data_IF_279981837959
#
_entry.id   IF_279981837959
#
_cell.length_a   1.000
_cell.length_b   1.000
_cell.length_c   1.000
_cell.angle_alpha   90.00
_cell.angle_beta   90.00
_cell.angle_gamma   90.00
#
_symmetry.space_group_name_H-M   'P 1'
#
loop_
_entity.id
_entity.type
_entity.pdbx_description
1 polymer ?
#
# COMPACT_ATOMS: atom_id res chain seq x y z
N UNK A 1 -2.49 -18.03 -7.15
CA UNK A 1 -1.88 -16.78 -8.58
C UNK A 1 -1.42 -16.23 -8.28
N UNK A 2 -0.18 -16.32 -8.97
CA UNK A 2 0.96 -16.07 -8.63
C UNK A 2 0.73 -14.52 -9.05
N UNK A 3 1.09 -13.49 -7.93
CA UNK A 3 0.80 -12.45 -8.62
C UNK A 3 2.26 -11.52 -9.11
N UNK A 4 2.32 -11.17 -9.81
CA UNK A 4 3.32 -10.49 -10.78
C UNK A 4 3.89 -8.84 -9.80
N UNK A 5 5.02 -8.78 -9.56
CA UNK A 5 5.03 -7.49 -8.76
C UNK A 5 5.08 -6.62 -9.92
N UNK A 6 4.84 -5.20 -9.85
CA UNK A 6 4.68 -4.83 -11.22
C UNK A 6 5.84 -3.34 -10.86
N UNK A 7 6.08 -2.88 -9.59
CA UNK A 7 6.61 -1.66 -9.24
C UNK A 7 7.03 -2.13 -7.49
N UNK A 8 8.26 -1.42 -6.88
CA UNK A 8 8.13 -1.85 -5.61
C UNK A 8 9.05 -0.11 -5.17
N UNK A 9 9.15 0.04 -3.84
CA UNK A 9 9.54 1.19 -3.13
C UNK A 9 9.22 1.41 -1.75
N UNK A 10 10.04 2.16 -1.15
CA UNK A 10 10.57 2.74 0.12
C UNK A 10 9.34 4.05 0.08
N UNK A 11 8.46 4.20 1.59
CA UNK A 11 8.17 5.61 1.71
C UNK A 11 8.91 7.04 2.02
N UNK A 12 8.83 7.90 1.48
CA UNK A 12 9.57 9.06 1.72
C UNK A 12 9.26 10.17 2.92
N UNK A 13 9.96 10.93 3.57
CA UNK A 13 10.01 11.15 4.61
C UNK A 13 8.36 11.67 5.29
N UNK A 14 7.32 12.01 3.91
CA UNK A 14 5.82 12.30 4.46
C UNK A 14 5.18 11.21 3.95
N UNK A 15 5.99 9.55 4.26
CA UNK A 15 5.40 8.49 4.36
C UNK A 15 4.55 8.19 2.98
N UNK A 16 4.62 9.20 1.59
CA UNK A 16 4.46 8.62 -0.15
C UNK A 16 4.84 7.95 -0.66
N UNK A 17 4.55 7.49 -1.17
CA UNK A 17 5.24 7.25 -2.47
C UNK A 17 4.18 7.43 -4.14
N UNK A 18 5.18 7.80 -4.93
CA UNK A 18 4.40 8.52 -6.23
C UNK A 18 5.15 7.23 -7.32
N UNK A 19 4.11 6.12 -7.52
CA UNK A 19 4.37 5.37 -8.80
C UNK A 19 4.33 5.60 -10.41
N UNK A 20 5.44 5.26 -10.70
CA UNK A 20 5.32 5.62 -11.94
C UNK A 20 4.70 4.91 -13.48
N UNK A 21 4.72 3.47 -12.76
CA UNK A 21 4.13 2.42 -13.54
C UNK A 21 2.35 2.57 -14.08
N UNK A 22 2.06 2.99 -15.08
CA UNK A 22 1.10 2.63 -15.56
C UNK A 22 0.51 1.40 -15.83
N UNK A 23 -0.57 1.43 -15.16
CA UNK A 23 -1.79 0.44 -15.63
C UNK A 23 -3.10 -0.20 -16.08
N UNK A 24 -3.51 -0.99 -17.05
CA UNK A 24 -4.38 -0.82 -17.72
C UNK A 24 -5.50 -1.07 -16.59
N UNK A 25 -6.69 -1.15 -17.05
CA UNK A 25 -8.08 -1.54 -16.37
C UNK A 25 -8.49 -2.89 -15.51
N UNK A 26 -8.20 -3.11 -14.39
CA UNK A 26 -7.89 -4.39 -13.74
C UNK A 26 -8.04 -4.36 -12.07
N UNK A 27 -8.26 -5.58 -11.71
CA UNK A 27 -7.85 -5.80 -9.80
C UNK A 27 -5.86 -5.82 -9.68
N UNK A 28 -5.65 -4.59 -8.97
CA UNK A 28 -4.53 -4.40 -8.31
C UNK A 28 -4.23 -4.63 -6.99
N UNK A 29 -3.10 -4.84 -6.31
CA UNK A 29 -2.79 -4.74 -4.48
C UNK A 29 -1.43 -4.17 -4.51
N UNK A 30 -1.75 -3.29 -3.65
CA UNK A 30 -0.29 -3.04 -2.72
C UNK A 30 -0.51 -3.33 -1.53
N UNK A 31 0.58 -4.00 -1.24
CA UNK A 31 1.53 -4.57 -0.18
C UNK A 31 1.96 -3.51 0.55
N UNK A 32 1.80 -3.00 1.66
CA UNK A 32 2.33 -2.82 2.93
C UNK A 32 3.13 -3.51 3.66
N UNK A 33 4.63 -3.76 3.84
CA UNK A 33 5.44 -4.11 4.69
C UNK A 33 5.16 -3.87 5.95
N UNK A 34 4.20 -3.94 6.86
CA UNK A 34 3.99 -2.77 8.41
C UNK A 34 4.90 -3.59 9.32
N UNK A 35 5.00 -5.04 9.39
CA UNK A 35 5.48 -5.78 10.55
C UNK A 35 7.34 -4.83 10.24
N UNK A 36 7.69 -5.29 9.00
CA UNK A 36 8.91 -4.68 8.82
C UNK A 36 8.78 -3.36 9.79
N UNK A 37 8.15 -2.24 9.31
CA UNK A 37 7.55 -0.78 9.24
C UNK A 37 7.94 -0.66 10.79
N UNK A 38 7.18 -1.52 11.87
CA UNK A 38 6.85 -1.43 13.11
C UNK A 38 8.16 -1.82 14.19
N UNK A 39 9.34 -2.77 13.17
CA UNK A 39 10.21 -3.55 14.13
C UNK A 39 11.31 -2.50 14.08
N UNK A 40 11.44 -1.07 13.55
CA UNK A 40 12.35 -0.06 13.12
C UNK A 40 11.68 1.07 14.36
N UNK A 41 11.08 0.93 14.58
CA UNK A 41 10.51 1.65 16.19
C UNK A 41 10.28 0.92 16.94
N UNK A 42 10.66 -0.41 17.34
CA UNK A 42 11.25 -0.88 18.41
C UNK A 42 9.70 -1.39 18.91
N UNK A 43 8.39 -1.31 18.24
CA UNK A 43 7.21 -1.58 18.58
C UNK A 43 6.52 -3.48 17.87
N UNK A 44 5.91 -3.87 18.20
CA UNK A 44 4.86 -4.62 17.90
C UNK A 44 3.85 -4.10 16.81
N UNK A 45 3.45 -4.96 15.92
CA UNK A 45 2.13 -5.13 15.58
C UNK A 45 1.21 -6.15 14.96
N UNK A 46 0.07 -6.70 15.22
CA UNK A 46 -1.00 -7.41 14.65
C UNK A 46 -0.56 -7.51 12.83
N UNK A 47 -0.36 -7.00 12.48
CA UNK A 47 -0.41 -7.30 10.91
C UNK A 47 1.17 -7.24 10.78
N UNK A 48 1.40 -8.54 10.21
CA UNK A 48 3.00 -9.31 9.43
C UNK A 48 3.26 -7.78 8.34
N UNK A 49 2.00 -8.03 7.19
CA UNK A 49 1.78 -6.98 6.31
C UNK A 49 0.45 -6.52 6.19
N UNK A 50 -0.08 -5.67 5.31
CA UNK A 50 -0.93 -5.16 4.58
C UNK A 50 -1.25 -5.12 3.11
N UNK A 51 -2.62 -6.21 2.72
CA UNK A 51 -2.54 -6.29 1.38
C UNK A 51 -4.27 -5.21 1.51
N UNK A 52 -3.83 -4.04 0.25
CA UNK A 52 -5.27 -3.04 -0.22
C UNK A 52 -5.36 -3.54 -1.64
N UNK A 53 -6.59 -4.54 -2.10
CA UNK A 53 -6.96 -4.75 -3.20
C UNK A 53 -7.77 -4.15 -3.77
N UNK A 54 -7.88 -3.46 -5.02
CA UNK A 54 -8.19 -2.50 -5.31
C UNK A 54 -8.95 -2.73 -6.96
N UNK A 55 -10.00 -1.78 -7.27
CA UNK A 55 -9.99 -2.10 -9.20
C UNK A 55 -9.53 -0.70 -9.88
N UNK A 56 -8.83 -0.50 -10.75
CA UNK A 56 -8.48 0.70 -11.44
C UNK A 56 -9.45 0.70 -12.48
N UNK A 57 -9.58 2.02 -12.80
CA UNK A 57 -10.63 1.67 -14.03
C UNK A 57 -9.89 3.28 -15.08
N UNK A 58 -10.45 3.26 -16.03
CA UNK A 58 -9.34 3.77 -17.39
C UNK A 58 -9.29 5.43 -17.22
N UNK A 59 -8.32 6.03 -17.00
CA UNK A 59 -8.27 7.43 -16.85
C UNK A 59 -7.93 8.20 -15.42
N UNK A 60 -8.58 7.51 -14.62
CA UNK A 60 -8.18 8.06 -13.12
C UNK A 60 -6.92 8.03 -12.55
N UNK A 61 -6.66 9.01 -11.29
CA UNK A 61 -5.69 8.81 -10.60
C UNK A 61 -6.69 8.20 -9.41
N UNK A 62 -5.28 7.41 -8.46
CA UNK A 62 -5.61 6.51 -7.60
C UNK A 62 -4.64 7.10 -6.30
N UNK A 63 -5.21 7.79 -5.34
CA UNK A 63 -4.41 7.68 -4.13
C UNK A 63 -5.15 6.54 -3.19
N UNK A 64 -3.97 5.46 -2.67
CA UNK A 64 -4.54 4.73 -1.89
C UNK A 64 -3.75 4.96 -0.49
N UNK A 65 -4.12 5.62 0.64
CA UNK A 65 -3.96 5.65 2.02
C UNK A 65 -3.79 3.97 2.85
N UNK A 66 -2.61 4.45 3.60
CA UNK A 66 -2.93 3.50 4.66
C UNK A 66 -2.44 4.20 6.43
N UNK A 67 -3.68 4.23 7.06
CA UNK A 67 -4.05 4.99 8.16
C UNK A 67 -3.37 3.89 9.66
N UNK A 68 -2.10 3.71 10.15
CA UNK A 68 -2.18 2.55 10.44
C UNK A 68 -1.30 3.13 11.88
N UNK A 69 -2.40 1.71 13.14
CA UNK A 69 -2.23 1.86 14.56
C UNK A 69 -1.47 0.12 14.59
N UNK A 70 -0.74 0.10 15.71
CA UNK A 70 -0.11 -1.36 16.02
C UNK A 70 -1.36 -2.22 15.65
N UNK A 71 -2.65 -1.86 15.91
CA UNK A 71 -3.92 -3.52 16.14
C UNK A 71 -5.19 -2.57 15.37
N UNK A 72 -4.92 -1.76 14.19
CA UNK A 72 -5.92 -1.36 13.73
C UNK A 72 -5.44 -0.70 12.33
N UNK A 73 -6.03 -0.82 11.10
CA UNK A 73 -5.93 -0.30 10.57
C UNK A 73 -6.71 0.33 9.18
N UNK A 74 -7.03 1.64 8.87
CA UNK A 74 -7.98 1.90 7.63
C UNK A 74 -7.31 2.32 6.67
N UNK A 75 -8.02 2.14 5.51
CA UNK A 75 -7.93 2.88 4.17
C UNK A 75 -9.04 2.75 3.30
N UNK A 76 -8.77 3.28 2.22
CA UNK A 76 -9.80 4.40 1.30
C UNK A 76 -9.06 4.73 0.30
N UNK A 77 -10.03 4.92 -0.96
CA UNK A 77 -9.57 6.35 -2.51
C UNK A 77 -9.79 7.33 -1.98
N UNK A 78 -8.63 8.25 -1.84
CA UNK A 78 -8.57 9.17 -2.07
C UNK A 78 -8.53 9.97 -3.14
N UNK A 79 -8.60 11.43 -3.21
CA UNK A 79 -8.60 12.40 -4.58
C UNK A 79 -7.18 12.32 -5.32
#
# INVERSE_FOLDING_TARGET
>A
MDSQVLESGTTDSDGRIKWRTVVPQGTYSIRFFTKEYFQTTQRSTFFPWVDIVFTVEKGEKYHVPLLLSNYGYSTYRGS
#
